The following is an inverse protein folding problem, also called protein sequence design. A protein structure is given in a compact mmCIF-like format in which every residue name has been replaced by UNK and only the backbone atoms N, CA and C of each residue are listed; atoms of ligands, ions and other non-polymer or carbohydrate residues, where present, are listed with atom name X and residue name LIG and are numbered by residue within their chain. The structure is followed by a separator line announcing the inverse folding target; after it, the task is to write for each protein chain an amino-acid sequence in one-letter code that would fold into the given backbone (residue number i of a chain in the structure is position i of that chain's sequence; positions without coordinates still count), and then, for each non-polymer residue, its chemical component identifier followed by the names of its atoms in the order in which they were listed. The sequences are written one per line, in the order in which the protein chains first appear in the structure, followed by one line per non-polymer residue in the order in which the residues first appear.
data_IF_473077084490
#
_entry.id   IF_473077084490
#
_cell.length_a   1.000
_cell.length_b   1.000
_cell.length_c   1.000
_cell.angle_alpha   90.00
_cell.angle_beta   90.00
_cell.angle_gamma   90.00
#
_symmetry.space_group_name_H-M   'P 1'
#
loop_
_entity.id
_entity.type
_entity.pdbx_description
1 polymer ?
#
# COMPACT_ATOMS: atom_id res chain seq x y z
N UNK A 1 9.94 -10.62 -19.60
CA UNK A 1 9.38 -9.45 -19.82
C UNK A 1 8.50 -8.34 -19.13
N UNK A 2 8.39 -7.10 -18.75
CA UNK A 2 7.97 -6.49 -17.94
C UNK A 2 7.06 -5.93 -18.64
N UNK A 3 5.82 -6.70 -19.14
CA UNK A 3 4.84 -5.67 -19.47
C UNK A 3 4.28 -4.46 -18.79
N UNK A 4 4.20 -3.60 -18.57
CA UNK A 4 4.12 -2.41 -17.91
C UNK A 4 2.79 -1.88 -18.84
N UNK A 5 1.85 -2.99 -18.93
CA UNK A 5 0.39 -2.38 -19.72
C UNK A 5 -0.36 -1.76 -19.07
N UNK A 6 -1.06 -0.83 -19.41
CA UNK A 6 -2.04 0.13 -18.78
C UNK A 6 -3.25 -0.94 -18.52
N UNK A 7 -3.53 -1.06 -17.35
CA UNK A 7 -5.26 -2.20 -17.16
C UNK A 7 -6.05 -1.14 -17.94
N UNK A 8 -6.52 -2.09 -18.30
CA UNK A 8 -8.40 -1.77 -18.75
C UNK A 8 -9.49 -1.50 -17.54
N UNK A 9 -9.31 -1.60 -17.03
CA UNK A 9 -9.91 -1.09 -15.58
C UNK A 9 -9.30 0.17 -15.00
N UNK A 10 -10.52 1.05 -14.41
CA UNK A 10 -10.04 2.18 -14.49
C UNK A 10 -9.45 2.56 -13.30
N UNK A 11 -8.42 1.87 -12.51
CA UNK A 11 -7.91 2.17 -11.28
C UNK A 11 -7.25 3.12 -10.77
N UNK A 12 -7.01 4.27 -11.68
CA UNK A 12 -6.64 5.10 -11.43
C UNK A 12 -7.90 6.51 -10.99
N UNK A 13 -9.09 6.55 -11.85
CA UNK A 13 -10.51 7.15 -11.96
C UNK A 13 -11.47 6.31 -10.41
N UNK A 14 -11.02 5.46 -9.90
CA UNK A 14 -11.63 5.06 -8.98
C UNK A 14 -11.19 5.82 -7.22
N UNK A 15 -9.73 5.49 -7.77
CA UNK A 15 -8.83 6.20 -6.55
C UNK A 15 -8.98 7.70 -6.63
N UNK A 16 -9.03 8.37 -7.71
CA UNK A 16 -9.77 9.93 -7.67
C UNK A 16 -11.00 9.82 -6.76
N UNK A 17 -11.91 9.26 -7.26
CA UNK A 17 -13.34 9.35 -6.91
C UNK A 17 -13.28 9.17 -5.22
N UNK A 18 -12.70 7.76 -4.77
CA UNK A 18 -12.74 7.60 -3.39
C UNK A 18 -12.04 8.45 -2.89
N UNK A 19 -10.97 9.28 -3.09
CA UNK A 19 -9.58 10.33 -2.49
C UNK A 19 -11.05 11.51 -2.57
N UNK A 20 -11.66 11.92 -3.57
CA UNK A 20 -12.53 13.31 -3.50
C UNK A 20 -13.62 12.90 -2.13
N UNK A 21 -13.94 11.42 -2.20
CA UNK A 21 -14.95 11.17 -0.96
C UNK A 21 -14.87 10.96 0.41
N UNK A 22 -13.05 11.08 0.64
CA UNK A 22 -12.88 10.51 1.79
C UNK A 22 -12.49 11.68 2.60
N UNK A 23 -12.29 12.95 1.83
CA UNK A 23 -11.41 13.90 2.06
C UNK A 23 -12.21 15.44 1.92
N UNK A 24 -11.84 16.56 2.92
CA UNK A 24 -12.59 17.85 2.53
C UNK A 24 -11.89 18.61 1.79
N UNK A 25 -12.58 18.71 0.34
CA UNK A 25 -12.37 19.27 -0.31
C UNK A 25 -12.08 21.13 -0.56
N UNK A 26 -12.39 21.55 0.69
CA UNK A 26 -12.28 22.96 0.49
C UNK A 26 -11.19 23.11 1.42
N UNK A 27 -10.91 22.25 2.77
CA UNK A 27 -9.60 22.50 3.72
C UNK A 27 -8.49 21.85 2.89
N UNK A 28 -8.47 20.75 1.90
CA UNK A 28 -7.88 20.63 1.41
C UNK A 28 -7.24 21.37 0.21
N UNK A 29 -7.89 21.74 -0.34
CA UNK A 29 -7.64 23.27 -1.82
C UNK A 29 -7.14 23.96 -0.98
N UNK A 30 -7.36 24.91 0.20
CA UNK A 30 -6.31 25.63 0.74
C UNK A 30 -5.47 25.41 1.33
N UNK A 31 -5.12 24.22 2.03
CA UNK A 31 -3.72 23.53 1.97
C UNK A 31 -2.86 23.79 0.87
N UNK A 32 -3.56 22.94 0.10
CA UNK A 32 -2.50 22.74 -1.34
C UNK A 32 -2.28 24.38 -2.22
N UNK A 33 -2.95 25.36 -1.97
CA UNK A 33 -3.04 26.73 -2.72
C UNK A 33 -3.93 26.60 -3.76
N UNK A 34 -4.45 25.56 -3.78
CA UNK A 34 -5.27 25.16 -5.56
C UNK A 34 -7.03 25.90 -4.89
N UNK A 35 -7.20 26.08 -5.64
CA UNK A 35 -9.30 26.42 -6.03
C UNK A 35 -9.91 25.25 -5.81
N UNK A 36 -11.06 25.67 -4.67
CA UNK A 36 -11.43 24.07 -4.66
C UNK A 36 -12.27 23.90 -5.80
N UNK A 37 -12.85 24.15 -6.18
CA UNK A 37 -13.60 23.96 -7.26
C UNK A 37 -12.47 22.96 -8.76
N UNK A 38 -11.50 23.64 -8.91
CA UNK A 38 -10.25 23.65 -9.65
C UNK A 38 -9.44 21.79 -9.45
N UNK A 39 -9.99 22.01 -7.98
CA UNK A 39 -9.46 20.46 -7.45
C UNK A 39 -10.20 19.33 -7.24
N UNK A 40 -11.77 19.80 -6.98
CA UNK A 40 -12.84 18.59 -7.44
C UNK A 40 -12.44 18.44 -8.79
N UNK A 41 -12.85 19.46 -10.16
CA UNK A 41 -12.82 18.70 -11.22
C UNK A 41 -11.12 18.38 -11.49
N UNK A 42 -10.31 18.56 -11.02
CA UNK A 42 -8.69 17.31 -11.10
C UNK A 42 -9.05 15.68 -10.54
N UNK A 43 -9.66 15.60 -9.45
CA UNK A 43 -10.11 14.62 -8.97
C UNK A 43 -11.64 13.72 -9.54
N UNK A 44 -12.48 14.48 -10.53
CA UNK A 44 -12.91 13.85 -11.80
C UNK A 44 -12.54 13.71 -12.92
N UNK A 45 -12.54 11.91 -13.24
CA UNK A 45 -12.71 11.43 -14.21
C UNK A 45 -13.38 11.66 -15.47
N UNK A 46 -14.18 12.55 -15.49
CA UNK A 46 -15.26 13.12 -16.36
C UNK A 46 -14.70 14.55 -17.09
N UNK A 47 -13.91 15.07 -16.33
CA UNK A 47 -13.20 16.36 -16.75
C UNK A 47 -12.01 15.89 -17.27
N UNK A 48 -11.59 16.92 -18.08
CA UNK A 48 -10.54 17.39 -18.95
C UNK A 48 -9.19 17.38 -18.56
N UNK A 49 -9.23 18.22 -17.38
CA UNK A 49 -8.22 18.28 -16.70
C UNK A 49 -7.86 17.40 -15.39
N UNK A 50 -6.87 16.67 -15.56
CA UNK A 50 -5.97 16.04 -14.61
C UNK A 50 -5.26 16.19 -13.93
N UNK A 51 -4.77 15.87 -12.95
CA UNK A 51 -3.86 16.21 -11.93
C UNK A 51 -2.76 15.58 -12.27
N UNK A 52 -1.56 17.02 -11.60
CA UNK A 52 -0.38 17.24 -12.29
C UNK A 52 0.21 15.96 -11.41
N UNK A 53 2.08 15.51 -11.67
CA UNK A 53 2.68 15.10 -10.42
C UNK A 53 2.88 15.35 -9.29
N UNK A 54 3.39 16.92 -9.76
CA UNK A 54 3.18 17.32 -8.31
C UNK A 54 2.37 18.04 -7.33
N UNK A 55 1.20 17.84 -8.03
CA UNK A 55 -0.48 18.11 -7.38
C UNK A 55 -0.45 16.68 -6.68
N UNK A 56 -0.51 15.20 -7.19
CA UNK A 56 -0.38 14.30 -6.73
C UNK A 56 0.41 13.99 -5.61
N UNK A 57 1.61 14.01 -5.42
CA UNK A 57 2.61 14.71 -4.15
C UNK A 57 2.21 15.24 -2.96
N UNK A 58 1.68 16.57 -3.66
CA UNK A 58 1.46 17.39 -2.65
C UNK A 58 -0.12 17.17 -1.53
N UNK A 59 -0.90 16.56 -2.41
CA UNK A 59 -2.52 16.25 -1.54
C UNK A 59 -1.78 14.81 -0.92
N UNK A 60 -1.35 13.46 -1.27
CA UNK A 60 -0.61 12.40 -0.88
C UNK A 60 0.32 13.00 0.77
N UNK A 61 1.23 14.31 0.53
CA UNK A 61 2.14 14.77 1.82
C UNK A 61 0.76 15.28 2.55
N UNK A 62 0.38 15.90 2.28
CA UNK A 62 -1.01 16.59 2.94
C UNK A 62 -1.80 16.10 3.93
N UNK A 63 -2.18 15.00 3.20
CA UNK A 63 -3.16 13.97 3.79
C UNK A 63 -2.77 12.47 4.01
N UNK A 64 -1.57 11.94 4.13
CA UNK A 64 -1.21 11.27 4.46
C UNK A 64 -1.74 9.81 3.77
N UNK A 65 -2.75 10.29 3.06
CA UNK A 65 -3.38 8.99 2.01
C UNK A 65 -2.68 9.15 0.66
N UNK A 66 -2.06 7.79 0.74
CA UNK A 66 -1.87 6.75 -0.81
C UNK A 66 -2.74 6.70 -1.75
N UNK A 67 -3.94 6.54 -1.32
CA UNK A 67 -4.82 6.19 -2.31
C UNK A 67 -4.74 6.39 -3.98
N UNK A 68 -4.12 7.75 -4.26
CA UNK A 68 -3.92 8.18 -5.42
C UNK A 68 -2.91 7.43 -5.98
N UNK A 69 -1.75 7.28 -5.28
CA UNK A 69 -0.56 6.89 -5.76
C UNK A 69 -0.68 5.30 -6.28
N UNK A 70 -1.34 4.77 -5.27
CA UNK A 70 -1.91 3.53 -5.24
C UNK A 70 -2.71 2.82 -6.56
N UNK A 71 -3.62 3.63 -6.55
CA UNK A 71 -4.62 4.15 -8.29
C UNK A 71 -3.66 3.60 -8.91
N UNK A 72 -3.00 4.97 -8.75
CA UNK A 72 -1.78 5.20 -10.13
C UNK A 72 -1.14 4.16 -10.67
N UNK A 73 -0.41 3.13 -9.47
CA UNK A 73 0.34 1.71 -9.31
C UNK A 73 -0.43 0.64 -10.06
N UNK A 74 -1.89 0.46 -9.78
CA UNK A 74 -2.47 -0.76 -10.26
C UNK A 74 -2.80 -0.37 -11.42
N UNK A 75 -3.32 0.84 -11.89
CA UNK A 75 -3.09 0.80 -13.29
C UNK A 75 -2.59 0.44 -14.26
N UNK A 76 -1.14 0.21 -13.92
CA UNK A 76 -0.29 -0.01 -13.82
C UNK A 76 0.67 -1.54 -13.85
N UNK A 77 -0.12 -2.09 -13.13
CA UNK A 77 0.07 -3.24 -12.50
C UNK A 77 1.23 -3.35 -11.73
N UNK A 78 1.09 -2.15 -10.94
CA UNK A 78 1.92 -2.50 -9.71
C UNK A 78 1.80 -2.68 -8.53
N UNK A 79 2.08 -3.21 -7.77
CA UNK A 79 2.37 -3.26 -5.97
C UNK A 79 1.82 -1.94 -5.54
N UNK A 80 1.39 -1.67 -4.29
CA UNK A 80 1.45 -0.04 -3.67
C UNK A 80 2.19 -0.05 -3.22
N UNK A 81 2.56 1.50 -2.93
CA UNK A 81 3.33 1.50 -2.49
C UNK A 81 3.58 1.91 -1.28
N UNK A 82 4.82 1.88 -0.74
CA UNK A 82 5.22 1.71 0.16
C UNK A 82 6.16 2.88 1.04
N UNK A 83 5.63 3.65 1.81
CA UNK A 83 5.94 4.73 2.06
C UNK A 83 7.16 4.93 3.21
N UNK A 84 8.61 4.66 3.26
CA UNK A 84 9.84 4.46 3.85
C UNK A 84 9.83 5.35 4.49
N UNK A 85 9.18 6.58 4.31
CA UNK A 85 9.23 7.36 5.95
C UNK A 85 8.82 6.66 7.12
N UNK A 86 7.25 5.24 6.33
CA UNK A 86 6.80 5.65 8.14
C UNK A 86 8.02 4.41 8.57
N UNK A 87 9.02 4.24 8.25
CA UNK A 87 9.81 3.20 8.41
C UNK A 87 10.42 3.52 9.96
N UNK A 88 10.18 2.71 11.21
CA UNK A 88 10.62 3.08 12.61
C UNK A 88 11.18 1.49 13.04
N UNK A 89 12.64 1.72 13.35
CA UNK A 89 13.62 0.15 13.55
C UNK A 89 12.98 -0.35 14.52
N UNK A 90 12.33 -0.12 15.54
CA UNK A 90 11.56 -0.63 17.26
C UNK A 90 10.23 -1.14 16.50
N UNK A 91 9.41 -0.71 15.87
CA UNK A 91 8.20 -1.01 15.59
C UNK A 91 7.90 -2.19 14.94
N UNK A 92 8.92 -3.16 14.51
CA UNK A 92 8.73 -4.41 13.87
C UNK A 92 7.33 -5.33 14.02
N UNK A 93 7.15 -4.99 15.45
CA UNK A 93 6.12 -5.97 15.75
C UNK A 93 4.60 -5.55 15.63
N UNK A 94 4.87 -4.07 15.62
CA UNK A 94 3.62 -3.12 14.82
C UNK A 94 3.21 -3.88 13.91
N UNK A 95 4.49 -3.87 12.67
CA UNK A 95 4.00 -3.83 11.57
C UNK A 95 3.56 -5.64 11.16
N UNK A 96 4.16 -6.27 11.74
CA UNK A 96 4.01 -7.66 11.71
C UNK A 96 2.16 -7.98 11.96
N UNK A 97 2.19 -7.33 13.07
CA UNK A 97 0.68 -7.47 13.88
C UNK A 97 -0.47 -6.62 12.65
N UNK A 98 -0.13 -5.70 12.34
CA UNK A 98 -0.87 -4.75 11.33
C UNK A 98 -0.99 -5.58 9.62
N UNK A 99 0.06 -5.99 9.62
CA UNK A 99 0.19 -7.63 8.13
C UNK A 99 -0.71 -8.93 8.61
N UNK A 100 -0.87 -9.07 10.11
CA UNK A 100 -1.31 -10.60 10.08
C UNK A 100 -3.03 -10.08 10.29
N UNK A 101 -3.32 -8.75 10.80
CA UNK A 101 -4.86 -8.26 10.40
C UNK A 101 -5.07 -8.10 9.75
N UNK A 102 -4.39 -7.45 8.53
CA UNK A 102 -4.73 -7.33 6.98
C UNK A 102 -5.02 -8.80 6.30
N UNK A 103 -4.02 -9.97 6.84
CA UNK A 103 -4.70 -11.25 5.92
C UNK A 103 -5.35 -11.81 6.63
N UNK A 104 -6.00 -11.75 8.01
CA UNK A 104 -7.41 -11.80 8.89
C UNK A 104 -8.04 -11.40 7.71
N UNK A 105 -8.77 -10.36 7.77
CA UNK A 105 -9.34 -10.09 7.01
C UNK A 105 -9.60 -10.23 5.87
N UNK A 106 -8.42 -10.43 5.47
CA UNK A 106 -8.35 -11.00 3.36
C UNK A 106 -9.20 -12.44 3.46
N UNK A 107 -8.38 -13.26 4.69
CA UNK A 107 -8.92 -14.72 4.50
C UNK A 107 -10.42 -14.41 4.98
N UNK A 108 -10.92 -13.65 5.79
CA UNK A 108 -12.51 -13.83 6.07
C UNK A 108 -13.06 -13.62 5.14
N UNK A 109 -12.41 -12.90 4.05
CA UNK A 109 -13.43 -12.88 2.80
C UNK A 109 -13.35 -13.35 1.56
N UNK A 110 -11.54 -14.58 1.86
CA UNK A 110 -11.94 -15.22 0.77
C UNK A 110 -12.96 -16.39 1.11
N UNK A 111 -13.20 -17.19 2.34
CA UNK A 111 -13.81 -17.76 2.67
C UNK A 111 -15.62 -17.69 3.08
N UNK A 112 -15.85 -16.63 2.58
CA UNK A 112 -17.12 -15.96 2.38
C UNK A 112 -18.23 -16.42 1.35
N UNK A 113 -19.02 -17.05 2.10
CA UNK A 113 -19.70 -17.51 0.62
C UNK A 113 -21.02 -16.50 0.12
N UNK A 114 -20.99 -15.16 0.91
CA UNK A 114 -22.12 -14.25 0.32
C UNK A 114 -21.75 -13.67 -1.14
N UNK A 115 -22.53 -13.03 -1.14
CA UNK A 115 -22.94 -12.43 -3.39
C UNK A 115 -21.77 -11.61 -3.25
N UNK A 116 -20.26 -11.57 -3.83
CA UNK A 116 -19.19 -10.79 -4.41
C UNK A 116 -19.61 -9.90 -4.52
N UNK A 117 -19.85 -8.95 -3.77
CA UNK A 117 -20.26 -7.25 -4.02
C UNK A 117 -18.69 -6.22 -5.06
N UNK A 118 -18.81 -5.31 -5.29
CA UNK A 118 -18.03 -4.40 -5.75
C UNK A 118 -17.54 -3.88 -4.49
N UNK A 119 -18.48 -3.43 -3.41
CA UNK A 119 -17.78 -2.69 -1.77
C UNK A 119 -16.75 -4.09 -1.17
N UNK A 120 -17.30 -5.35 -1.96
CA UNK A 120 -16.61 -6.17 -1.18
C UNK A 120 -15.36 -6.41 -1.70
N UNK A 121 -15.19 -6.59 -2.88
CA UNK A 121 -13.96 -6.59 -3.58
C UNK A 121 -12.85 -5.35 -3.70
N UNK A 122 -13.48 -4.26 -3.36
CA UNK A 122 -12.57 -2.80 -2.89
C UNK A 122 -12.20 -3.39 -1.38
N UNK A 123 -12.67 -3.96 -0.65
CA UNK A 123 -12.33 -3.80 0.73
C UNK A 123 -11.07 -4.98 0.71
N UNK A 124 -11.91 -5.98 0.04
CA UNK A 124 -10.21 -7.05 0.28
C UNK A 124 -9.30 -6.50 -1.05
N UNK A 125 -9.17 -5.85 -1.50
CA UNK A 125 -7.86 -5.13 -1.87
C UNK A 125 -7.14 -4.06 -1.95
N UNK A 126 -7.81 -3.07 -0.74
CA UNK A 126 -7.45 -2.38 0.72
C UNK A 126 -6.82 -3.20 1.47
N UNK A 127 -7.42 -4.36 2.06
CA UNK A 127 -6.38 -5.44 2.53
C UNK A 127 -5.13 -5.59 2.43
N UNK A 128 -5.62 -6.04 1.23
CA UNK A 128 -4.25 -7.00 0.56
C UNK A 128 -3.27 -5.87 0.20
N UNK A 129 -3.42 -4.41 0.18
CA UNK A 129 -2.86 -3.51 -0.01
C UNK A 129 -1.98 -2.98 0.82
N UNK A 130 -2.96 -3.08 1.95
CA UNK A 130 -2.46 -2.73 3.58
C UNK A 130 -1.40 -3.93 4.21
N UNK A 131 -1.42 -5.25 3.93
CA UNK A 131 -0.99 -6.67 4.23
C UNK A 131 0.60 -6.26 3.38
N UNK A 132 0.61 -6.13 2.29
CA UNK A 132 1.74 -5.90 1.57
C UNK A 132 2.32 -4.72 1.89
N UNK A 133 2.03 -3.56 2.29
CA UNK A 133 2.96 -2.20 2.73
C UNK A 133 3.32 -2.84 4.48
N UNK A 134 2.53 -3.04 5.29
CA UNK A 134 3.50 -3.68 6.24
C UNK A 134 3.99 -4.30 6.72
N UNK A 135 3.80 -5.92 5.37
CA UNK A 135 5.34 -6.68 5.00
C UNK A 135 6.56 -6.17 4.67
N UNK A 136 6.48 -5.15 3.78
CA UNK A 136 7.40 -4.38 3.29
C UNK A 136 8.21 -3.60 4.04
N UNK A 137 7.35 -3.12 4.83
CA UNK A 137 8.06 -2.17 5.96
C UNK A 137 8.72 -3.31 7.10
N UNK A 138 7.67 -4.53 7.60
CA UNK A 138 8.46 -5.24 8.40
C UNK A 138 9.56 -5.92 7.78
N UNK A 139 10.23 -6.22 6.70
CA UNK A 139 11.24 -6.28 5.73
C UNK A 139 12.10 -5.53 5.69
N UNK A 140 11.86 -4.26 5.76
CA UNK A 140 13.31 -3.35 5.59
C UNK A 140 13.35 -2.96 7.38
N UNK A 141 12.15 -3.10 8.67
CA UNK A 141 12.39 -3.15 9.58
C UNK A 141 13.59 -4.56 10.06
N UNK A 142 13.31 -5.25 10.00
CA UNK A 142 14.00 -6.31 10.01
C UNK A 142 15.46 -6.43 9.75
N UNK A 143 15.70 -5.71 7.79
CA UNK A 143 16.96 -5.77 7.61
C UNK A 143 18.19 -4.84 8.35
N UNK A 144 17.12 -3.78 8.86
CA UNK A 144 18.01 -2.36 9.37
C UNK A 144 18.28 -2.82 10.97
N UNK A 145 17.50 -3.97 11.25
CA UNK A 145 18.04 -4.62 12.79
C UNK A 145 19.46 -6.04 12.25
N UNK A 146 19.51 -6.46 11.34
CA UNK A 146 20.17 -7.45 10.99
C UNK A 146 21.35 -6.65 10.45
N UNK A 147 21.70 -5.76 10.05
CA UNK A 147 22.70 -4.89 9.82
C UNK A 147 23.65 -4.14 10.88
N UNK A 148 22.62 -3.74 11.51
CA UNK A 148 22.89 -3.28 13.05
C UNK A 148 23.68 -3.89 14.29
N UNK A 149 22.93 -5.34 13.84
CA UNK A 149 23.79 -6.45 14.86
C UNK A 149 24.69 -8.30 13.77
N UNK A 150 25.54 -7.71 13.52
CA UNK A 150 26.06 -8.99 12.62
C UNK A 150 26.57 -10.16 13.20
N UNK A 151 26.27 -10.26 14.94
CA UNK A 151 25.95 -11.75 15.48
C UNK A 151 24.71 -12.23 15.10
N UNK A 152 23.61 -11.17 15.07
CA UNK A 152 22.46 -12.01 14.81
C UNK A 152 21.96 -12.72 13.54
N UNK A 153 22.70 -12.46 12.52
CA UNK A 153 22.82 -12.54 11.18
C UNK A 153 23.47 -13.73 11.36
N UNK A 154 25.01 -14.35 11.61
CA UNK A 154 25.23 -15.24 11.72
C UNK A 154 24.46 -16.84 12.56
N UNK A 155 23.41 -16.16 13.34
CA UNK A 155 22.59 -17.39 13.85
C UNK A 155 21.32 -17.68 13.29
N UNK A 156 21.00 -16.79 12.49
CA UNK A 156 19.81 -17.24 11.19
C UNK A 156 20.20 -17.86 10.36
N UNK A 157 21.63 -17.97 10.00
CA UNK A 157 22.28 -18.71 9.34
C UNK A 157 22.58 -20.56 9.73
N UNK A 158 22.59 -20.42 11.07
CA UNK A 158 23.25 -21.77 11.90
C UNK A 158 21.18 -22.69 12.15
N UNK A 159 20.75 -21.39 12.47
CA UNK A 159 19.11 -22.15 12.85
C UNK A 159 18.48 -23.01 11.27
N UNK A 160 19.17 -22.58 9.91
CA UNK A 160 18.56 -22.98 9.05
C UNK A 160 19.32 -24.24 8.71
N UNK A 161 20.73 -24.49 9.25
CA UNK A 161 21.44 -25.66 9.06
C UNK A 161 21.53 -26.87 9.84
N UNK A 162 20.77 -26.65 10.76
CA UNK A 162 20.39 -28.14 11.10
C UNK A 162 19.65 -28.95 11.22
N UNK A 163 18.83 -28.85 9.63
CA UNK A 163 17.84 -29.96 9.02
C UNK A 163 18.72 -30.73 8.19
N UNK A 164 19.61 -30.69 8.13
CA UNK A 164 20.32 -31.57 7.21
C UNK A 164 21.41 -32.49 7.44
N UNK A 165 21.37 -33.02 9.05
CA UNK A 165 22.37 -34.31 8.85
C UNK A 165 21.88 -35.01 9.93
N UNK A 166 20.75 -36.05 9.73
CA UNK A 166 20.61 -36.96 10.94
C UNK A 166 20.00 -38.17 9.73
N UNK A 167 20.69 -39.39 8.82
CA UNK A 167 20.16 -40.00 7.75
C UNK A 167 21.49 -40.66 7.00
N UNK A 168 22.92 -40.78 7.59
CA UNK A 168 23.39 -41.99 7.83
C UNK A 168 23.99 -42.91 8.49
N UNK A 169 22.75 -43.99 8.86
CA UNK A 169 23.61 -44.99 9.17
C UNK A 169 22.43 -46.23 8.66
#
# INVERSE_FOLDING_TARGET
MFDFQISKHPHYDEACRAFAQRHNMVKLAERAGIKVQTLRNKLNPEQPHQLTPPELWLLTDLTEDSTLVDGFLAQIHCLPCVPVNELAKDKLQTYVMRAMNSLGELANGAVSTERMTSDRKHSMVESVNAGIRMLSLSALALHARLQANPAMSSVVDSVTGIGATFGLV
#
